data_IF_909788189913
#
_entry.id   IF_909788189913
#
_cell.length_a   1.000
_cell.length_b   1.000
_cell.length_c   1.000
_cell.angle_alpha   90.00
_cell.angle_beta   90.00
_cell.angle_gamma   90.00
#
_symmetry.space_group_name_H-M   'P 1'
#
loop_
_entity.id
_entity.type
_entity.pdbx_description
1 polymer ?
#
# COMPACT_ATOMS: atom_id res chain seq x y z
N UNK A 1 -7.83 -31.40 0.25
CA UNK A 1 -6.46 -30.88 0.76
C UNK A 1 -6.03 -30.28 0.04
N UNK A 2 -5.76 -28.69 -0.36
CA UNK A 2 -5.04 -28.28 -0.95
C UNK A 2 -3.49 -28.86 -0.76
N UNK A 3 -2.47 -28.75 -2.11
CA UNK A 3 -1.20 -29.11 -2.05
C UNK A 3 -0.81 -28.02 -1.18
N UNK A 4 -0.14 -27.83 -0.23
CA UNK A 4 0.79 -27.21 0.34
C UNK A 4 1.84 -26.32 -1.06
N UNK A 5 1.11 -25.43 -1.16
CA UNK A 5 2.51 -24.89 -2.56
C UNK A 5 3.46 -24.81 -2.01
N UNK A 6 4.52 -25.04 -2.54
CA UNK A 6 5.87 -24.87 -2.16
C UNK A 6 6.13 -23.59 -2.17
N UNK A 7 6.62 -22.33 -1.00
CA UNK A 7 6.89 -21.50 -0.90
C UNK A 7 8.01 -21.40 -1.95
N UNK A 8 8.02 -20.60 -3.27
CA UNK A 8 8.84 -20.34 -3.76
C UNK A 8 9.51 -18.77 -3.71
N UNK A 9 10.85 -18.87 -3.50
CA UNK A 9 11.87 -17.34 -3.59
C UNK A 9 11.71 -17.09 -5.24
N UNK A 10 12.11 -15.97 -4.68
CA UNK A 10 12.87 -14.67 -5.89
C UNK A 10 14.07 -14.88 -5.87
N UNK A 11 15.20 -15.06 -6.93
CA UNK A 11 16.28 -14.76 -6.96
C UNK A 11 16.83 -13.06 -6.80
N UNK A 12 17.95 -12.81 -6.36
CA UNK A 12 18.80 -11.93 -6.13
C UNK A 12 20.30 -12.17 -6.32
N UNK A 13 20.57 -12.41 -7.63
CA UNK A 13 22.20 -12.53 -8.08
C UNK A 13 22.86 -11.44 -7.16
N UNK A 14 23.88 -11.99 -6.76
CA UNK A 14 25.13 -10.33 -6.39
C UNK A 14 25.24 -9.17 -7.46
N UNK A 15 25.18 -7.98 -6.91
CA UNK A 15 24.66 -7.12 -7.94
C UNK A 15 23.88 -6.42 -8.42
N UNK A 16 22.49 -7.76 -8.62
CA UNK A 16 21.49 -7.58 -9.37
C UNK A 16 20.20 -6.34 -8.29
N UNK A 17 20.63 -6.30 -7.17
CA UNK A 17 19.94 -5.29 -6.40
C UNK A 17 18.28 -5.31 -6.74
N UNK A 18 18.17 -6.49 -6.79
CA UNK A 18 16.61 -6.50 -7.09
C UNK A 18 15.58 -7.40 -5.69
N UNK A 19 16.10 -7.21 -4.41
CA UNK A 19 15.13 -7.33 -3.37
C UNK A 19 14.02 -6.70 -2.90
N UNK A 20 13.97 -5.22 -3.84
CA UNK A 20 13.27 -4.39 -3.22
C UNK A 20 11.98 -4.79 -4.68
N UNK A 21 12.27 -5.26 -5.64
CA UNK A 21 11.30 -5.90 -6.95
C UNK A 21 10.56 -7.32 -5.96
N UNK A 22 11.65 -7.87 -5.33
CA UNK A 22 10.79 -9.52 -4.96
C UNK A 22 10.00 -9.19 -4.07
N UNK A 23 10.22 -8.48 -2.61
CA UNK A 23 9.76 -7.84 -1.79
C UNK A 23 8.43 -7.36 -2.33
N UNK A 24 8.14 -6.56 -3.20
CA UNK A 24 6.67 -6.39 -3.90
C UNK A 24 6.17 -7.39 -4.72
N UNK A 25 6.54 -7.88 -5.43
CA UNK A 25 6.21 -9.25 -6.33
C UNK A 25 5.32 -10.19 -5.09
N UNK A 26 6.01 -10.85 -4.07
CA UNK A 26 5.62 -11.39 -3.12
C UNK A 26 4.47 -10.91 -2.72
N UNK A 27 4.66 -9.92 -2.12
CA UNK A 27 3.19 -9.19 -1.44
C UNK A 27 2.12 -9.46 -2.67
N UNK A 28 2.44 -8.87 -3.44
CA UNK A 28 1.32 -9.36 -4.81
C UNK A 28 0.65 -10.76 -4.74
N UNK A 29 1.55 -11.59 -4.82
CA UNK A 29 1.41 -13.12 -5.15
C UNK A 29 0.92 -13.94 -3.88
N UNK A 30 1.13 -13.22 -2.56
CA UNK A 30 0.35 -14.11 -1.63
C UNK A 30 -0.87 -13.49 -1.37
N UNK A 31 -1.16 -12.49 -2.30
CA UNK A 31 -3.04 -12.03 -2.34
C UNK A 31 -3.59 -13.20 -3.33
N UNK A 32 -4.52 -13.82 -2.70
CA UNK A 32 -5.32 -14.94 -3.53
C UNK A 32 -6.43 -14.46 -4.56
N UNK A 33 -6.73 -13.46 -4.35
CA UNK A 33 -7.81 -12.43 -4.46
C UNK A 33 -7.79 -11.53 -5.76
N UNK A 34 -5.94 -11.20 -5.46
CA UNK A 34 -4.86 -10.02 -6.66
C UNK A 34 -4.74 -11.42 -7.76
N UNK A 35 -3.93 -12.39 -7.46
CA UNK A 35 -3.46 -13.62 -8.59
C UNK A 35 -4.67 -14.56 -9.35
N UNK A 36 -6.20 -14.36 -8.38
CA UNK A 36 -6.97 -14.79 -9.53
C UNK A 36 -7.79 -14.06 -10.13
N UNK A 37 -7.76 -12.96 -9.95
CA UNK A 37 -8.23 -11.55 -10.40
C UNK A 37 -6.78 -11.36 -11.76
N UNK A 38 -5.94 -11.27 -12.07
CA UNK A 38 -4.55 -11.06 -12.76
C UNK A 38 -4.67 -12.51 -13.49
N UNK A 39 -4.62 -13.35 -13.38
CA UNK A 39 -5.18 -14.13 -14.34
C UNK A 39 -6.46 -14.34 -14.58
N UNK A 40 -7.86 -14.00 -14.46
CA UNK A 40 -8.57 -13.80 -15.55
C UNK A 40 -8.73 -13.09 -16.71
N UNK A 41 -7.43 -11.80 -16.26
CA UNK A 41 -7.72 -10.73 -17.35
C UNK A 41 -7.11 -11.17 -18.77
N UNK A 42 -7.41 -11.11 -19.86
CA UNK A 42 -7.64 -11.99 -20.92
C UNK A 42 -6.74 -10.80 -21.95
N UNK A 43 -7.45 -9.35 -21.58
CA UNK A 43 -6.65 -8.48 -22.26
C UNK A 43 -6.36 -7.18 -21.64
N UNK A 44 -5.35 -6.17 -22.37
CA UNK A 44 -4.91 -4.60 -22.00
C UNK A 44 -4.08 -4.41 -23.28
N UNK A 45 -4.00 -2.90 -22.98
CA UNK A 45 -3.48 -2.25 -23.61
C UNK A 45 -1.54 -2.39 -23.79
N UNK A 46 -0.90 -3.47 -24.58
CA UNK A 46 0.34 -3.62 -24.04
C UNK A 46 1.03 -3.01 -24.85
N UNK A 47 2.46 -2.11 -24.00
CA UNK A 47 3.68 -1.28 -24.75
C UNK A 47 4.66 -2.16 -25.51
N UNK A 48 4.05 -3.36 -25.73
CA UNK A 48 5.37 -4.00 -26.32
C UNK A 48 5.26 -4.86 -25.38
N UNK A 49 6.36 -6.56 -25.86
CA UNK A 49 6.97 -7.39 -24.90
C UNK A 49 8.02 -7.57 -24.18
N UNK A 50 9.05 -6.02 -24.51
CA UNK A 50 9.97 -5.99 -23.53
C UNK A 50 9.40 -5.11 -22.27
N UNK A 51 8.77 -4.43 -22.47
CA UNK A 51 8.59 -3.01 -21.72
C UNK A 51 7.25 -2.84 -20.80
N UNK A 52 6.23 -4.24 -21.40
CA UNK A 52 5.08 -4.11 -20.72
C UNK A 52 5.08 -4.92 -19.31
N UNK A 53 4.92 -3.76 -18.20
CA UNK A 53 4.40 -4.52 -16.83
C UNK A 53 3.45 -5.65 -16.70
N UNK A 54 2.72 -5.37 -17.11
CA UNK A 54 1.45 -6.43 -16.98
C UNK A 54 1.93 -7.83 -17.76
N UNK A 55 2.30 -8.16 -18.90
CA UNK A 55 3.06 -8.92 -19.29
C UNK A 55 4.08 -9.37 -18.56
N UNK A 56 5.31 -9.04 -17.97
CA UNK A 56 6.19 -9.57 -17.39
C UNK A 56 5.59 -9.82 -15.90
N UNK A 57 4.77 -9.24 -15.43
CA UNK A 57 4.05 -9.82 -14.16
C UNK A 57 3.35 -10.73 -14.20
N UNK A 58 2.25 -11.29 -15.23
CA UNK A 58 1.98 -12.58 -15.47
C UNK A 58 2.74 -13.67 -15.89
N UNK A 59 4.20 -13.45 -16.01
CA UNK A 59 5.11 -14.31 -16.65
C UNK A 59 5.52 -14.86 -15.27
N UNK A 60 5.94 -13.67 -14.73
CA UNK A 60 6.70 -13.94 -13.13
C UNK A 60 6.04 -15.10 -12.30
N UNK A 61 4.33 -14.30 -12.05
CA UNK A 61 3.18 -15.41 -11.85
C UNK A 61 2.87 -16.53 -12.35
N UNK A 62 3.34 -17.12 -13.43
CA UNK A 62 2.84 -18.17 -14.35
C UNK A 62 4.31 -19.37 -13.47
N UNK A 63 5.45 -18.45 -13.88
CA UNK A 63 6.72 -19.32 -13.10
C UNK A 63 6.28 -19.52 -11.53
N UNK A 64 5.73 -18.70 -10.59
CA UNK A 64 5.39 -18.86 -9.73
C UNK A 64 4.78 -20.23 -9.11
N UNK A 65 3.56 -19.95 -9.67
CA UNK A 65 2.58 -21.37 -10.15
C UNK A 65 2.78 -22.89 -10.21
N UNK A 66 3.11 -22.71 -12.19
CA UNK A 66 4.06 -23.79 -12.32
C UNK A 66 5.27 -24.53 -12.48
N UNK A 67 6.46 -23.44 -12.04
CA UNK A 67 7.37 -24.08 -12.53
C UNK A 67 7.95 -24.95 -11.25
N UNK A 68 8.80 -25.91 -11.35
CA UNK A 68 9.48 -26.25 -10.14
C UNK A 68 10.29 -25.86 -9.66
N UNK A 69 11.05 -25.12 -10.13
CA UNK A 69 12.17 -24.66 -9.56
C UNK A 69 11.82 -24.08 -8.27
N UNK A 70 12.81 -24.43 -6.99
CA UNK A 70 12.30 -23.77 -5.63
C UNK A 70 12.90 -21.95 -5.62
N UNK A 71 13.92 -21.54 -6.57
CA UNK A 71 13.99 -19.90 -6.49
C UNK A 71 13.74 -19.53 -8.31
N UNK A 72 13.08 -18.72 -8.46
CA UNK A 72 12.68 -18.73 -9.80
C UNK A 72 13.53 -16.87 -9.85
N UNK A 73 13.61 -16.42 -11.60
CA UNK A 73 13.84 -14.74 -11.60
C UNK A 73 12.80 -14.20 -12.40
N UNK A 74 13.42 -12.95 -11.30
CA UNK A 74 11.98 -11.99 -11.85
C UNK A 74 12.62 -10.66 -12.63
N UNK A 75 13.61 -10.51 -13.74
CA UNK A 75 14.33 -10.55 -14.51
C UNK A 75 13.90 -9.58 -15.29
N UNK A 76 12.56 -10.49 -15.83
CA UNK A 76 11.50 -9.64 -17.27
C UNK A 76 10.46 -8.81 -16.59
N UNK A 77 10.35 -9.04 -15.58
CA UNK A 77 9.96 -7.49 -14.49
C UNK A 77 10.54 -6.38 -14.55
N UNK A 78 11.61 -6.90 -14.20
CA UNK A 78 13.02 -5.68 -13.37
C UNK A 78 13.22 -5.06 -14.93
N UNK A 79 13.13 -5.71 -16.01
CA UNK A 79 13.49 -5.06 -17.32
C UNK A 79 12.60 -4.08 -17.93
N UNK A 80 11.17 -4.97 -17.24
CA UNK A 80 10.21 -3.87 -17.83
C UNK A 80 9.64 -2.55 -17.46
N UNK A 81 10.18 -3.10 -15.91
CA UNK A 81 9.90 -1.54 -14.75
C UNK A 81 11.32 -0.18 -15.28
N UNK A 82 12.51 -1.33 -15.58
CA UNK A 82 13.63 -0.60 -15.91
C UNK A 82 13.30 0.73 -17.32
N UNK A 83 12.48 0.07 -17.98
CA UNK A 83 12.24 0.44 -19.62
C UNK A 83 11.04 1.74 -19.44
N UNK A 84 9.76 1.64 -18.61
CA UNK A 84 8.92 2.39 -18.33
C UNK A 84 9.28 3.71 -17.29
N UNK A 85 10.78 3.47 -16.33
CA UNK A 85 11.42 4.43 -15.76
C UNK A 85 12.25 4.90 -15.60
N UNK A 86 12.69 6.17 -16.47
CA UNK A 86 14.22 6.75 -16.88
C UNK A 86 15.16 6.73 -16.00
N UNK A 87 15.08 6.66 -14.56
CA UNK A 87 15.49 6.70 -13.63
C UNK A 87 15.43 6.21 -12.49
N UNK A 88 14.41 5.15 -12.18
CA UNK A 88 14.21 4.41 -11.10
C UNK A 88 14.17 2.96 -11.87
N UNK A 89 14.52 2.52 -11.35
CA UNK A 89 14.24 0.84 -10.86
C UNK A 89 15.37 0.12 -12.04
N UNK A 90 16.60 0.92 -12.17
CA UNK A 90 17.61 0.90 -12.96
C UNK A 90 17.89 -0.78 -12.53
N UNK A 91 18.53 -1.21 -13.82
CA UNK A 91 19.23 -2.51 -13.71
C UNK A 91 20.39 -2.09 -13.17
N UNK A 92 21.45 -3.17 -12.07
CA UNK A 92 21.56 -3.04 -10.55
C UNK A 92 21.76 -2.29 -10.25
N UNK A 93 20.47 -1.31 -9.75
CA UNK A 93 20.49 -0.06 -8.72
C UNK A 93 19.66 -0.94 -7.57
N UNK A 94 19.51 -0.74 -6.43
CA UNK A 94 18.89 -0.62 -5.38
C UNK A 94 17.42 0.36 -5.68
N UNK A 95 16.53 -0.04 -5.21
CA UNK A 95 15.27 1.16 -4.78
C UNK A 95 14.42 0.57 -3.90
N UNK A 96 13.00 1.59 -3.80
CA UNK A 96 12.12 1.42 -2.63
C UNK A 96 11.19 0.28 -2.75
N UNK A 97 10.97 -0.20 -2.19
CA UNK A 97 9.90 -1.69 -2.66
C UNK A 97 8.51 -1.38 -2.37
N UNK A 98 8.17 -0.11 -1.49
CA UNK A 98 6.79 0.21 -1.38
C UNK A 98 6.73 0.88 -2.59
N UNK A 99 7.28 1.69 -2.91
CA UNK A 99 7.34 2.86 -4.44
C UNK A 99 6.96 2.02 -5.62
N UNK A 100 8.31 0.37 -5.25
CA UNK A 100 7.95 -0.52 -6.25
C UNK A 100 6.56 -1.04 -6.68
N UNK A 101 6.28 -1.35 -5.34
CA UNK A 101 4.57 -1.84 -5.43
C UNK A 101 3.58 -0.81 -6.40
N UNK A 102 3.67 0.35 -5.74
CA UNK A 102 2.82 1.46 -6.47
C UNK A 102 2.83 1.48 -7.72
N UNK A 103 4.36 1.74 -8.10
CA UNK A 103 4.20 1.49 -9.46
C UNK A 103 3.69 0.65 -10.59
N UNK A 104 4.68 -0.39 -10.00
CA UNK A 104 3.59 -1.80 -10.83
C UNK A 104 1.84 -1.74 -10.61
N UNK A 105 1.34 -1.41 -9.46
CA UNK A 105 -0.16 -0.82 -9.22
C UNK A 105 -0.65 -0.25 -10.59
N UNK A 106 0.14 1.08 -10.44
CA UNK A 106 -0.41 2.17 -11.55
C UNK A 106 0.16 2.01 -12.71
N UNK A 107 0.88 1.10 -13.42
CA UNK A 107 0.96 -0.01 -14.52
C UNK A 107 0.41 -0.62 -14.85
N UNK A 108 -0.01 -1.50 -14.12
CA UNK A 108 -1.38 -2.26 -14.35
C UNK A 108 -2.57 -1.31 -14.57
N UNK A 109 -2.96 -0.63 -13.73
CA UNK A 109 -4.17 0.31 -13.85
C UNK A 109 -4.20 0.88 -15.57
N UNK A 110 -2.90 1.78 -15.14
CA UNK A 110 -2.34 2.18 -16.76
C UNK A 110 -2.90 0.91 -18.11
N UNK A 111 -2.21 -0.12 -18.40
CA UNK A 111 -2.18 -1.13 -18.90
C UNK A 111 -3.94 -1.20 -19.22
N UNK A 112 -4.83 -0.89 -17.97
CA UNK A 112 -6.10 -1.89 -18.26
C UNK A 112 -7.13 -1.00 -18.28
N UNK A 113 -6.70 0.89 -18.56
CA UNK A 113 -7.66 1.88 -18.61
C UNK A 113 -7.43 2.32 -19.68
N UNK A 114 -7.91 2.19 -20.72
CA UNK A 114 -7.69 2.73 -21.67
C UNK A 114 -7.56 4.85 -21.94
N UNK A 115 -9.17 5.11 -20.62
CA UNK A 115 -8.62 6.82 -20.97
C UNK A 115 -7.73 7.69 -20.35
N UNK A 116 -6.78 7.01 -19.98
CA UNK A 116 -5.55 7.57 -19.31
C UNK A 116 -6.56 8.76 -17.77
N UNK A 117 -7.54 7.94 -17.13
CA UNK A 117 -8.27 8.52 -16.11
C UNK A 117 -7.35 8.34 -14.81
N UNK A 118 -6.99 9.97 -13.99
CA UNK A 118 -6.24 9.61 -13.15
C UNK A 118 -6.66 8.62 -11.84
N UNK A 119 -5.85 7.79 -11.66
CA UNK A 119 -5.58 6.80 -10.55
C UNK A 119 -6.72 6.48 -9.33
N UNK A 120 -6.31 8.15 -8.96
CA UNK A 120 -7.71 8.81 -8.03
C UNK A 120 -9.21 8.48 -8.51
N UNK A 121 -9.38 8.74 -9.61
CA UNK A 121 -10.58 8.54 -10.06
C UNK A 121 -11.14 7.77 -11.09
N UNK A 122 -10.60 6.32 -10.96
CA UNK A 122 -10.67 4.84 -11.52
C UNK A 122 -12.22 4.63 -11.53
N UNK A 123 -13.14 4.29 -12.23
CA UNK A 123 -14.41 3.42 -12.06
C UNK A 123 -14.45 2.27 -12.81
N UNK A 124 -13.36 1.81 -13.47
CA UNK A 124 -13.51 0.68 -14.41
C UNK A 124 -13.18 -0.31 -13.41
N UNK A 125 -14.22 -1.16 -13.61
CA UNK A 125 -14.69 -2.49 -12.90
C UNK A 125 -13.83 -3.45 -12.71
N UNK A 126 -13.24 -3.65 -14.20
CA UNK A 126 -12.18 -4.83 -14.78
C UNK A 126 -10.55 -4.12 -14.04
N UNK A 127 -10.47 -2.79 -13.86
CA UNK A 127 -8.90 -2.48 -12.69
C UNK A 127 -9.25 -3.01 -11.94
N UNK A 128 -8.23 -4.41 -11.93
CA UNK A 128 -7.73 -5.31 -10.42
C UNK A 128 -7.05 -4.22 -9.62
N UNK A 129 -6.41 -3.23 -9.94
CA UNK A 129 -5.56 -2.32 -8.91
C UNK A 129 -6.68 -1.77 -8.26
N UNK A 130 -7.43 -1.24 -8.88
CA UNK A 130 -8.81 -0.71 -7.82
C UNK A 130 -9.83 -1.35 -7.10
N UNK A 131 -10.16 -2.58 -8.17
CA UNK A 131 -10.87 -3.30 -7.06
C UNK A 131 -10.40 -4.55 -6.19
N UNK A 132 -9.11 -4.15 -6.03
CA UNK A 132 -8.83 -5.36 -5.29
C UNK A 132 -8.04 -4.02 -3.83
N UNK A 133 -7.68 -3.29 -4.31
CA UNK A 133 -6.95 -2.09 -2.85
C UNK A 133 -7.64 -0.66 -3.07
N UNK A 134 -8.82 -0.10 -3.66
CA UNK A 134 -9.13 0.42 -4.01
C UNK A 134 -10.12 1.50 -2.80
N UNK A 135 -9.43 2.31 -1.91
CA UNK A 135 -10.68 3.24 -1.15
C UNK A 135 -10.57 4.27 -1.05
N UNK A 136 -12.01 4.22 -1.25
CA UNK A 136 -12.92 5.69 -2.20
C UNK A 136 -12.86 6.36 -0.61
N UNK A 137 -12.01 7.55 -0.40
CA UNK A 137 -12.40 8.23 0.39
C UNK A 137 -13.02 9.83 0.54
N UNK A 138 -13.78 9.68 1.27
CA UNK A 138 -14.38 11.25 1.49
C UNK A 138 -13.58 12.38 2.83
N UNK A 139 -13.09 13.33 2.32
CA UNK A 139 -12.00 14.05 3.18
C UNK A 139 -13.60 15.27 3.69
N UNK A 140 -13.52 15.32 4.68
CA UNK A 140 -13.95 16.77 5.49
C UNK A 140 -13.61 17.30 6.65
N UNK A 141 -13.50 18.52 6.67
CA UNK A 141 -12.43 19.14 8.18
C UNK A 141 -13.89 19.62 9.05
N UNK A 142 -13.97 19.26 10.23
CA UNK A 142 -14.86 19.65 11.12
C UNK A 142 -14.50 20.42 12.84
N UNK A 143 -15.45 21.33 12.92
CA UNK A 143 -15.31 21.41 13.91
C UNK A 143 -15.67 21.25 15.12
N UNK A 144 -15.09 20.33 16.43
CA UNK A 144 -15.23 19.96 16.88
C UNK A 144 -16.35 21.38 18.38
N UNK A 145 -16.14 22.13 18.36
CA UNK A 145 -16.51 22.74 19.13
C UNK A 145 -18.08 23.80 18.31
N UNK A 146 -18.37 24.14 17.33
CA UNK A 146 -19.63 24.66 16.79
C UNK A 146 -20.08 23.50 15.78
N UNK A 147 -19.32 22.61 15.85
CA UNK A 147 -19.96 21.29 14.53
C UNK A 147 -19.89 21.96 13.24
N UNK A 148 -19.34 22.99 12.87
CA UNK A 148 -19.30 23.53 11.51
C UNK A 148 -18.23 22.28 10.22
N UNK A 149 -18.64 22.03 9.24
CA UNK A 149 -17.87 21.21 8.34
C UNK A 149 -17.72 21.52 6.78
N UNK A 150 -16.75 21.90 6.89
CA UNK A 150 -16.31 21.95 5.31
C UNK A 150 -15.91 20.37 4.89
N UNK A 151 -16.56 20.49 3.38
CA UNK A 151 -16.40 19.23 2.67
C UNK A 151 -14.79 19.42 2.09
N UNK A 152 -14.52 18.45 1.72
CA UNK A 152 -13.43 18.08 0.97
C UNK A 152 -13.28 17.47 -0.17
N UNK A 153 -12.32 17.10 -0.88
CA UNK A 153 -12.34 16.30 -1.65
C UNK A 153 -12.49 14.81 -1.66
N UNK A 154 -13.19 14.02 -2.57
CA UNK A 154 -13.35 12.62 -2.65
C UNK A 154 -12.37 12.11 -3.92
N UNK A 155 -11.83 10.45 -3.13
CA UNK A 155 -10.50 10.24 -4.31
C UNK A 155 -10.67 8.69 -3.69
N UNK A 156 -9.99 8.16 -4.66
CA UNK A 156 -9.63 6.48 -4.55
C UNK A 156 -8.20 6.58 -3.96
N UNK A 157 -7.48 5.86 -3.16
CA UNK A 157 -6.48 5.69 -2.51
C UNK A 157 -6.20 4.09 -2.46
N UNK A 158 -4.59 3.74 -2.63
CA UNK A 158 -4.63 2.41 -3.19
C UNK A 158 -3.59 2.01 -1.72
N UNK A 159 -2.90 2.78 -1.43
CA UNK A 159 -2.18 2.30 0.16
C UNK A 159 -2.58 3.11 0.94
N UNK A 160 -2.47 3.26 2.06
CA UNK A 160 -2.74 4.32 3.44
C UNK A 160 -1.42 4.14 3.84
N UNK A 161 -0.86 5.34 4.00
CA UNK A 161 0.37 5.90 4.89
C UNK A 161 0.20 6.27 5.99
N UNK A 162 0.95 5.78 7.04
CA UNK A 162 0.80 6.68 8.24
C UNK A 162 2.33 6.64 8.62
N UNK A 163 2.27 7.15 9.73
CA UNK A 163 3.77 7.39 10.51
C UNK A 163 3.67 6.79 11.58
N UNK A 164 4.81 5.65 11.27
CA UNK A 164 4.97 4.42 12.87
C UNK A 164 5.70 5.48 13.93
N UNK A 165 6.26 6.72 13.97
CA UNK A 165 6.60 7.22 14.91
C UNK A 165 5.22 7.90 15.72
N UNK A 166 4.80 8.40 15.23
CA UNK A 166 3.39 9.04 15.78
C UNK A 166 2.15 7.90 15.75
N UNK A 167 2.11 6.81 15.50
CA UNK A 167 1.14 5.92 15.68
C UNK A 167 1.95 5.06 16.83
N UNK A 168 3.07 4.94 16.35
CA UNK A 168 4.04 4.22 18.31
C UNK A 168 3.75 5.32 19.29
N UNK A 169 3.72 6.45 19.23
CA UNK A 169 3.05 7.31 20.24
C UNK A 169 1.96 7.32 20.80
N UNK A 170 1.08 7.65 19.74
CA UNK A 170 -0.32 7.26 20.02
C UNK A 170 -0.81 5.83 20.49
N UNK A 171 -0.72 4.89 20.36
CA UNK A 171 -0.49 3.32 20.93
C UNK A 171 0.18 3.77 22.52
N UNK A 172 1.20 4.09 23.02
CA UNK A 172 1.52 4.15 24.23
C UNK A 172 0.92 5.48 24.91
N UNK A 173 0.26 6.36 24.39
CA UNK A 173 -0.61 7.44 24.94
C UNK A 173 -1.87 6.53 25.62
N UNK A 174 -2.53 5.73 24.87
CA UNK A 174 -3.38 4.67 25.15
C UNK A 174 -3.77 3.67 26.13
N UNK A 175 -2.38 3.76 26.75
CA UNK A 175 -1.96 2.97 27.69
C UNK A 175 -2.16 1.36 27.75
N UNK A 176 -1.70 1.06 26.40
CA UNK A 176 -2.33 -0.67 25.95
C UNK A 176 -0.43 -1.12 25.69
N UNK A 177 -0.49 -1.57 26.95
CA UNK A 177 1.01 -2.15 27.15
C UNK A 177 1.14 -3.89 26.24
N UNK A 178 2.19 -4.39 26.12
CA UNK A 178 2.47 -5.45 25.29
C UNK A 178 1.50 -6.79 25.89
N UNK A 179 0.77 -6.22 27.51
CA UNK A 179 -0.31 -7.40 28.20
C UNK A 179 -1.40 -7.80 27.74
N UNK A 180 -2.39 -6.97 27.08
CA UNK A 180 -3.12 -7.39 26.29
C UNK A 180 -3.98 -6.60 24.86
N UNK A 181 -2.96 -7.43 23.81
CA UNK A 181 -3.44 -6.72 22.62
C UNK A 181 -4.81 -7.23 22.36
N UNK A 182 -5.88 -5.92 22.15
CA UNK A 182 -7.07 -6.21 21.32
C UNK A 182 -6.94 -5.94 19.65
N UNK A 183 -7.39 -6.71 19.11
CA UNK A 183 -7.39 -6.51 17.61
C UNK A 183 -7.69 -5.10 17.27
N UNK A 184 -8.34 -4.34 17.90
CA UNK A 184 -8.61 -3.22 17.35
C UNK A 184 -7.83 -1.50 17.97
N UNK A 185 -7.32 -2.31 18.95
CA UNK A 185 -6.06 -1.15 18.96
C UNK A 185 -5.25 -0.19 18.22
N UNK A 186 -4.46 -1.17 17.02
CA UNK A 186 -3.80 -0.55 16.14
C UNK A 186 -5.18 -0.13 15.22
N UNK A 187 -5.54 -0.06 15.03
CA UNK A 187 -7.02 0.46 13.91
C UNK A 187 -7.41 1.38 14.66
N UNK A 188 -7.54 1.56 15.88
CA UNK A 188 -7.75 2.52 16.55
C UNK A 188 -6.90 3.92 16.74
N UNK A 189 -5.72 3.29 16.79
CA UNK A 189 -4.23 3.99 16.71
C UNK A 189 -3.93 5.04 15.39
N UNK A 190 -4.52 3.78 14.24
CA UNK A 190 -4.30 4.37 12.87
C UNK A 190 -5.64 5.98 12.36
N UNK A 191 -6.35 5.56 13.46
CA UNK A 191 -8.07 6.18 12.60
C UNK A 191 -7.04 7.61 14.00
N UNK A 192 -6.43 7.59 14.86
CA UNK A 192 -6.22 8.61 15.37
C UNK A 192 -4.95 9.68 14.69
N UNK A 193 -4.25 8.67 14.18
CA UNK A 193 -2.77 9.31 13.35
C UNK A 193 -3.80 10.38 12.03
N UNK A 194 -4.26 9.50 11.55
CA UNK A 194 -4.79 10.14 10.33
C UNK A 194 -5.69 11.23 10.41
N UNK A 195 -6.36 11.81 11.41
CA UNK A 195 -7.19 13.10 11.70
C UNK A 195 -5.87 14.21 12.73
N UNK A 196 -4.69 13.65 12.79
CA UNK A 196 -3.31 14.57 13.66
C UNK A 196 -2.83 15.21 12.66
N UNK A 197 -2.78 16.36 12.45
CA UNK A 197 -1.49 17.01 12.43
C UNK A 197 -2.28 18.91 11.04
N UNK A 198 -3.49 18.49 10.79
CA UNK A 198 -3.88 19.59 9.67
C UNK A 198 -4.71 20.57 10.48
N UNK A 199 -4.84 21.28 11.54
CA UNK A 199 -5.14 21.86 12.29
C UNK A 199 -5.40 23.57 11.46
N UNK A 200 -6.75 23.99 10.75
CA UNK A 200 -6.93 25.16 10.72
C UNK A 200 -8.08 26.11 11.74
N UNK A 201 -7.89 27.06 11.29
CA UNK A 201 -8.54 27.98 12.24
C UNK A 201 -9.87 27.54 12.08
N UNK A 202 -10.81 27.35 12.54
CA UNK A 202 -12.10 27.76 12.52
C UNK A 202 -12.70 28.99 11.96
N UNK A 203 -13.55 29.22 11.01
CA UNK A 203 -14.02 30.62 10.50
C UNK A 203 -15.70 31.18 11.26
N UNK A 204 -15.69 29.95 12.00
CA UNK A 204 -17.15 30.55 13.03
C UNK A 204 -16.96 29.80 14.41
N UNK A 205 -15.84 30.09 14.89
CA UNK A 205 -15.31 30.27 16.18
C UNK A 205 -14.07 31.39 16.30
N UNK A 206 -13.91 32.35 15.49
CA UNK A 206 -12.81 33.32 15.63
C UNK A 206 -13.84 34.75 16.27
N UNK A 207 -14.86 34.79 16.25
CA UNK A 207 -15.44 36.22 17.38
C UNK A 207 -15.33 36.00 18.81
N UNK A 208 -15.18 34.41 19.46
CA UNK A 208 -15.61 34.33 20.49
C UNK A 208 -14.24 33.78 21.27
N UNK A 209 -13.26 34.48 21.50
CA UNK A 209 -12.27 33.94 23.22
C UNK A 209 -11.67 33.23 23.19
N UNK A 210 -10.83 32.08 22.17
CA UNK A 210 -10.99 30.80 22.60
C UNK A 210 -11.00 30.08 21.36
N UNK A 211 -10.26 30.16 19.91
CA UNK A 211 -10.68 30.02 18.95
C UNK A 211 -10.82 28.43 18.73
N UNK A 212 -11.82 27.98 17.73
CA UNK A 212 -11.87 26.79 17.66
C UNK A 212 -11.49 26.35 16.20
N UNK A 213 -10.66 24.83 16.08
CA UNK A 213 -10.13 24.27 14.79
C UNK A 213 -10.98 23.36 14.31
N UNK A 214 -10.42 23.40 12.89
CA UNK A 214 -11.08 22.30 12.03
C UNK A 214 -10.32 21.00 12.45
N UNK A 215 -11.05 19.84 12.39
CA UNK A 215 -10.06 18.62 12.54
C UNK A 215 -10.18 18.02 10.97
N UNK A 216 -9.24 17.36 10.10
CA UNK A 216 -9.31 16.57 9.24
C UNK A 216 -10.19 15.48 9.56
N UNK A 217 -11.09 14.99 9.23
CA UNK A 217 -12.06 14.09 9.27
C UNK A 217 -11.70 13.08 7.60
N UNK A 218 -11.82 11.88 8.06
CA UNK A 218 -11.62 10.67 6.26
C UNK A 218 -12.76 9.42 6.41
N UNK A 219 -13.80 9.72 5.74
CA UNK A 219 -14.35 8.57 5.45
C UNK A 219 -14.52 7.76 4.67
N UNK A 220 -14.38 6.22 4.66
CA UNK A 220 -14.18 5.40 3.84
C UNK A 220 -15.37 4.79 3.43
N UNK A 221 -15.52 5.35 2.33
CA UNK A 221 -17.07 4.93 1.56
C UNK A 221 -17.41 3.53 0.71
N UNK A 222 -15.85 3.04 0.31
CA UNK A 222 -15.93 1.38 -0.06
C UNK A 222 -15.62 0.49 0.91
N UNK A 223 -15.45 -0.85 0.70
CA UNK A 223 -14.84 -1.87 1.21
C UNK A 223 -13.91 -2.72 0.32
N UNK A 224 -12.75 -1.85 0.62
CA UNK A 224 -11.32 -2.86 -0.31
C UNK A 224 -11.84 -4.20 0.09
N UNK A 225 -11.50 -4.96 -0.94
CA UNK A 225 -10.96 -6.76 -0.83
C UNK A 225 -9.31 -6.95 -0.21
N UNK A 226 -8.73 -5.82 -0.36
CA UNK A 226 -7.07 -6.15 0.38
C UNK A 226 -6.70 -4.46 0.91
N UNK A 227 -6.76 -4.21 1.95
CA UNK A 227 -5.91 -2.94 2.81
C UNK A 227 -4.70 -3.19 2.72
N UNK A 228 -3.95 -1.76 1.96
CA UNK A 228 -2.76 -1.66 1.83
C UNK A 228 -2.63 -0.88 2.90
N UNK A 229 -1.30 -0.76 3.45
CA UNK A 229 -0.89 -0.11 4.70
C UNK A 229 0.50 0.14 4.78
N UNK A 230 1.22 1.48 4.58
CA UNK A 230 2.60 1.87 4.31
C UNK A 230 2.39 2.53 5.91
N UNK A 231 4.09 1.75 6.24
CA UNK A 231 4.56 2.82 7.65
C UNK A 231 5.57 3.46 7.42
N UNK A 232 5.38 4.71 7.66
CA UNK A 232 6.53 5.70 7.39
C UNK A 232 7.31 5.91 8.65
N UNK A 233 9.12 5.45 8.55
CA UNK A 233 9.69 5.59 10.00
C UNK A 233 10.23 7.63 9.38
N UNK A 234 10.46 8.01 10.89
CA UNK A 234 11.04 9.48 10.54
C UNK A 234 12.52 9.02 10.53
N UNK A 235 12.95 7.97 10.02
CA UNK A 235 14.49 7.56 10.13
C UNK A 235 14.90 6.35 9.19
N UNK A 236 16.14 6.10 8.50
CA UNK A 236 16.35 5.18 7.70
C UNK A 236 16.91 4.03 8.86
N UNK A 237 17.10 4.20 10.42
CA UNK A 237 17.67 3.49 11.08
C UNK A 237 16.44 3.71 12.20
N UNK A 238 15.32 2.92 12.33
CA UNK A 238 14.46 2.78 13.38
C UNK A 238 14.87 1.94 15.20
N UNK A 239 14.90 2.28 15.54
CA UNK A 239 15.14 1.55 17.09
C UNK A 239 14.65 0.14 17.17
N UNK A 240 16.01 -0.91 17.40
CA UNK A 240 14.99 -2.08 17.60
C UNK A 240 13.78 -2.31 18.79
N UNK A 241 13.69 -1.42 19.97
CA UNK A 241 12.04 -1.44 20.39
C UNK A 241 11.12 -0.81 19.94
N UNK A 242 11.59 0.16 18.87
CA UNK A 242 10.24 0.70 18.13
C UNK A 242 9.48 -0.31 16.88
N UNK A 243 10.37 -1.31 16.55
CA UNK A 243 10.23 -2.21 15.70
C UNK A 243 9.76 -3.07 16.64
N UNK A 244 9.63 -3.65 17.35
CA UNK A 244 8.99 -4.47 18.29
C UNK A 244 7.85 -4.48 19.14
N UNK A 245 7.47 -3.25 19.45
CA UNK A 245 6.48 -2.49 19.61
C UNK A 245 5.58 -2.34 18.74
N UNK A 246 5.96 -1.98 17.46
CA UNK A 246 5.03 -1.85 16.37
C UNK A 246 4.61 -3.40 15.80
N UNK A 247 4.94 -4.24 15.68
CA UNK A 247 5.00 -5.75 15.33
C UNK A 247 4.45 -6.37 16.46
N UNK A 248 4.52 -6.21 17.26
CA UNK A 248 3.59 -6.29 18.33
C UNK A 248 1.92 -6.01 18.65
N UNK A 249 1.82 -4.46 18.33
CA UNK A 249 0.80 -4.27 17.82
C UNK A 249 -0.19 -4.51 16.59
N UNK A 250 0.60 -4.84 15.69
CA UNK A 250 0.30 -5.13 14.35
C UNK A 250 -0.35 -6.74 14.76
N UNK A 251 -0.43 -7.11 15.81
CA UNK A 251 -1.14 -8.42 16.04
C UNK A 251 -0.79 -9.65 15.03
N UNK A 252 0.04 -9.43 14.57
CA UNK A 252 0.48 -11.02 13.62
C UNK A 252 2.11 -11.62 13.94
N UNK A 253 2.10 -12.70 14.41
CA UNK A 253 3.15 -13.85 14.73
C UNK A 253 4.30 -13.53 13.20
N UNK A 254 5.12 -12.85 13.43
CA UNK A 254 6.23 -12.54 12.66
C UNK A 254 7.19 -13.81 12.74
N UNK A 255 6.98 -15.19 12.32
CA UNK A 255 7.68 -16.43 13.09
C UNK A 255 9.12 -16.09 11.72
N UNK A 256 10.00 -15.71 12.03
CA UNK A 256 11.35 -15.78 11.41
C UNK A 256 11.60 -17.11 11.80
N UNK A 257 11.75 -17.80 10.52
CA UNK A 257 12.67 -18.92 10.34
C UNK A 257 14.14 -18.99 10.55
#
# INVERSE_FOLDING_TARGET
MHPQQLIKGLANDPGSNSCFLNSAVQLLWHQELFQTGLNQLTSHLCSGHRSCVFCALKVVFTQLRFSDRPTLDAGVLRSALAAQFSDRFQLGEMDDSAECLEQILGRLHFHLVRQQQPQQQCTAGHCITHRRFGMDIQEERACPRCGFVQPGPRFTQLTHYASAGALLSQLRHMGIGRANPSPDVFGLGLRKVAGAGDLRACPKCGGSGGGGCLLLRRKLLSRPDLLCLGLVWDSDRPSGADLGDLLANVGSTVTFG
#
